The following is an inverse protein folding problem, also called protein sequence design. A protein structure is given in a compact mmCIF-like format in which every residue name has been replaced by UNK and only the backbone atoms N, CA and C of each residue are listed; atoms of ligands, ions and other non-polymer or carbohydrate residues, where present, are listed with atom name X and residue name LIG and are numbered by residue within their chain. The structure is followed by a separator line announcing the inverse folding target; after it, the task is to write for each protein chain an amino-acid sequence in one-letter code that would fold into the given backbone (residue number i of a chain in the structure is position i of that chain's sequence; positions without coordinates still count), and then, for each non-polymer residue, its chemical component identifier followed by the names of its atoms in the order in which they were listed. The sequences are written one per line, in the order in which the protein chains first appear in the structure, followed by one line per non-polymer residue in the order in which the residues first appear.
data_IF_238071218078
#
_entry.id   IF_238071218078
#
_cell.length_a   1.000
_cell.length_b   1.000
_cell.length_c   1.000
_cell.angle_alpha   90.00
_cell.angle_beta   90.00
_cell.angle_gamma   90.00
#
_symmetry.space_group_name_H-M   'P 1'
#
loop_
_entity.id
_entity.type
_entity.pdbx_description
1 polymer ?
#
# COMPACT_ATOMS: atom_id res chain seq x y z
N UNK A 1 0.24 -8.24 8.05
CA UNK A 1 -0.23 -7.13 8.86
C UNK A 1 -1.19 -7.44 9.84
N UNK A 2 -1.86 -6.86 10.83
CA UNK A 2 -3.27 -7.06 11.13
C UNK A 2 -3.77 -5.80 11.48
N UNK A 3 -5.12 -5.47 11.71
CA UNK A 3 -5.77 -4.37 11.77
C UNK A 3 -7.30 -4.73 11.70
N UNK A 4 -7.71 -4.42 13.11
CA UNK A 4 -9.23 -4.75 13.72
C UNK A 4 -9.06 -6.40 13.55
N UNK A 5 -8.23 -6.94 13.56
CA UNK A 5 -8.21 -8.55 14.10
C UNK A 5 -8.50 -8.91 12.42
N UNK A 6 -8.20 -8.40 11.42
CA UNK A 6 -8.54 -8.68 10.34
C UNK A 6 -6.78 -8.98 9.57
N UNK A 7 -6.57 -9.86 8.82
CA UNK A 7 -5.21 -9.92 8.11
C UNK A 7 -5.13 -9.32 6.98
N UNK A 8 -4.00 -8.65 6.89
CA UNK A 8 -3.50 -8.08 5.54
C UNK A 8 -1.88 -8.34 5.08
N UNK A 9 -2.47 -8.71 3.53
CA UNK A 9 -0.90 -8.98 3.34
C UNK A 9 -0.40 -7.42 2.87
N UNK A 10 0.70 -6.96 2.85
CA UNK A 10 1.67 -5.97 2.79
C UNK A 10 2.54 -6.08 1.74
N UNK A 11 2.76 -5.91 0.18
CA UNK A 11 3.83 -6.11 -0.52
C UNK A 11 4.49 -4.40 -1.13
N UNK A 12 5.57 -4.44 -0.63
CA UNK A 12 6.43 -3.03 -1.17
C UNK A 12 8.08 -3.51 -2.48
N UNK A 13 7.24 -3.25 -3.54
CA UNK A 13 8.29 -3.42 -4.64
C UNK A 13 8.54 -2.21 -5.69
N UNK A 14 9.83 -1.98 -6.41
CA UNK A 14 9.40 -1.12 -7.30
C UNK A 14 9.42 -1.70 -8.65
N UNK A 15 8.15 -1.07 -9.64
CA UNK A 15 8.38 -1.24 -10.78
C UNK A 15 9.11 -0.73 -11.84
N UNK A 16 8.76 -0.87 -13.01
CA UNK A 16 9.57 -0.30 -14.12
C UNK A 16 8.15 0.36 -15.34
N UNK A 17 8.10 1.76 -15.22
CA UNK A 17 7.08 2.32 -16.06
C UNK A 17 8.06 2.35 -17.22
N UNK A 18 7.35 3.39 -18.47
CA UNK A 18 7.82 3.89 -20.06
C UNK A 18 9.25 4.82 -19.73
N UNK A 19 8.79 5.92 -18.52
CA UNK A 19 9.96 6.92 -18.65
C UNK A 19 10.31 7.20 -16.64
N UNK A 20 10.27 6.17 -16.01
CA UNK A 20 10.53 5.98 -15.15
C UNK A 20 10.42 4.65 -14.03
N UNK A 21 10.76 4.45 -13.08
CA UNK A 21 10.27 3.70 -11.77
C UNK A 21 9.12 4.13 -10.80
N UNK A 22 8.40 3.48 -10.96
CA UNK A 22 7.32 3.30 -9.49
C UNK A 22 7.70 2.47 -8.31
N UNK A 23 7.37 3.09 -7.12
CA UNK A 23 7.37 2.43 -5.84
C UNK A 23 6.12 2.04 -5.62
N UNK A 24 6.06 0.89 -5.68
CA UNK A 24 4.71 0.60 -5.14
C UNK A 24 4.54 0.01 -3.65
N UNK A 25 3.61 0.40 -3.03
CA UNK A 25 3.46 -0.27 -1.89
C UNK A 25 1.53 -0.24 -1.45
N UNK A 26 1.56 -1.52 -1.60
CA UNK A 26 -0.13 -2.57 -1.97
C UNK A 26 -0.31 -3.10 -0.53
N UNK A 27 -1.74 -3.52 -0.22
CA UNK A 27 -1.78 -3.99 0.90
C UNK A 27 -3.21 -4.33 0.43
N UNK A 28 -3.55 -6.25 1.00
CA UNK A 28 -4.61 -6.46 0.27
C UNK A 28 -5.26 -7.55 1.80
N UNK A 29 -6.62 -7.63 2.08
CA UNK A 29 -7.35 -8.74 2.30
C UNK A 29 -8.68 -8.93 1.94
N UNK A 30 -9.20 -10.06 2.50
CA UNK A 30 -10.27 -10.30 2.58
C UNK A 30 -11.76 -9.88 3.55
N UNK A 31 -12.58 -9.39 2.80
CA UNK A 31 -13.46 -8.33 3.23
C UNK A 31 -14.94 -8.39 2.96
N UNK A 32 -15.63 -9.51 3.74
CA UNK A 32 -17.02 -9.85 3.18
C UNK A 32 -17.10 -10.41 1.95
N UNK A 33 -16.22 -11.69 2.18
CA UNK A 33 -16.27 -12.47 0.61
C UNK A 33 -15.77 -11.52 -0.17
N UNK A 34 -14.90 -10.60 -0.87
CA UNK A 34 -14.65 -9.47 -1.53
C UNK A 34 -12.80 -9.82 -1.43
N UNK A 35 -12.03 -9.51 -2.07
CA UNK A 35 -10.70 -9.12 -2.10
C UNK A 35 -11.10 -7.34 -2.12
N UNK A 36 -10.66 -6.57 -1.31
CA UNK A 36 -9.84 -5.67 -0.98
C UNK A 36 -8.39 -5.48 -1.19
N UNK A 37 -8.45 -4.43 -1.98
CA UNK A 37 -7.06 -4.34 -2.51
C UNK A 37 -7.06 -2.45 -2.37
N UNK A 38 -5.87 -2.26 -1.32
CA UNK A 38 -5.06 -0.96 -1.30
C UNK A 38 -3.72 -0.88 -2.07
N UNK A 39 -3.89 0.52 -2.96
CA UNK A 39 -2.15 0.93 -3.49
C UNK A 39 -2.32 2.77 -3.02
N UNK A 40 -0.48 2.49 -2.86
CA UNK A 40 0.12 3.50 -2.55
C UNK A 40 1.38 3.58 -3.76
N UNK A 41 0.95 4.64 -4.92
CA UNK A 41 2.48 4.27 -5.73
C UNK A 41 2.59 5.98 -5.73
N UNK A 42 3.91 6.04 -5.68
CA UNK A 42 4.94 7.36 -6.41
C UNK A 42 6.29 7.19 -6.98
N UNK A 43 6.63 7.99 -8.06
CA UNK A 43 7.90 7.68 -8.97
C UNK A 43 9.37 7.59 -7.96
N UNK A 44 10.13 6.51 -7.98
CA UNK A 44 11.17 7.00 -6.95
C UNK A 44 12.13 8.22 -6.45
N UNK A 45 11.64 8.86 -7.54
CA UNK A 45 12.20 10.67 -7.46
C UNK A 45 11.32 11.31 -5.98
N UNK A 46 10.04 10.75 -5.78
CA UNK A 46 9.65 10.90 -4.67
C UNK A 46 9.46 10.42 -3.66
N UNK A 47 10.19 9.25 -3.58
CA UNK A 47 10.01 8.32 -2.64
C UNK A 47 10.51 8.52 -1.41
N UNK A 48 11.56 9.16 -0.77
CA UNK A 48 11.68 10.21 0.44
C UNK A 48 10.76 10.92 1.13
N UNK A 49 9.81 11.85 0.08
CA UNK A 49 8.95 12.48 0.52
C UNK A 49 7.34 11.99 1.11
N UNK A 50 7.42 10.85 0.06
CA UNK A 50 5.73 10.08 0.65
C UNK A 50 6.23 9.19 0.92
N UNK A 51 6.78 8.02 1.39
CA UNK A 51 7.39 7.00 2.06
C UNK A 51 6.34 6.94 3.25
N UNK A 52 7.10 7.86 4.02
CA UNK A 52 6.36 8.66 5.27
C UNK A 52 4.95 8.83 5.36
N UNK A 53 4.20 8.93 4.69
CA UNK A 53 2.72 9.35 4.55
C UNK A 53 2.39 8.08 4.08
N UNK A 54 2.34 7.44 3.21
CA UNK A 54 2.37 6.20 2.34
C UNK A 54 2.47 5.31 3.84
N UNK A 55 3.06 5.13 5.13
CA UNK A 55 2.93 4.08 6.36
C UNK A 55 2.21 5.03 6.87
N UNK A 56 1.78 6.22 7.25
CA UNK A 56 0.54 6.78 7.57
C UNK A 56 -0.94 6.10 7.25
N UNK A 57 -0.91 6.24 6.10
CA UNK A 57 -2.06 5.77 5.03
C UNK A 57 -2.54 4.18 5.62
N UNK A 58 -1.78 3.86 5.64
CA UNK A 58 -1.53 2.30 5.62
C UNK A 58 -2.22 1.91 7.45
N UNK A 59 -1.26 2.33 8.74
CA UNK A 59 -2.00 3.13 9.96
C UNK A 59 -3.25 3.61 10.06
N UNK A 60 -3.80 4.46 8.96
CA UNK A 60 -5.07 4.84 9.36
C UNK A 60 -6.21 4.21 8.74
N UNK A 61 -5.80 2.71 8.35
CA UNK A 61 -6.88 1.56 8.00
C UNK A 61 -7.93 1.62 9.32
N UNK A 62 -9.31 1.63 9.04
CA UNK A 62 -10.11 1.39 10.21
C UNK A 62 -11.21 0.06 9.18
N UNK A 63 -11.60 -1.40 9.90
CA UNK A 63 -12.37 -1.93 9.42
C UNK A 63 -12.90 -1.83 10.14
N UNK A 64 -14.88 -1.75 9.55
CA UNK A 64 -16.13 -1.55 10.35
C UNK A 64 -17.21 -3.00 10.13
#
# INVERSE_FOLDING_TARGET
MQIDGIDFIVMEFITPAVDSRIYNLMFATSLENRLMIGTFNCTINHLEEWKPLAGEIINSIKVQ
#
